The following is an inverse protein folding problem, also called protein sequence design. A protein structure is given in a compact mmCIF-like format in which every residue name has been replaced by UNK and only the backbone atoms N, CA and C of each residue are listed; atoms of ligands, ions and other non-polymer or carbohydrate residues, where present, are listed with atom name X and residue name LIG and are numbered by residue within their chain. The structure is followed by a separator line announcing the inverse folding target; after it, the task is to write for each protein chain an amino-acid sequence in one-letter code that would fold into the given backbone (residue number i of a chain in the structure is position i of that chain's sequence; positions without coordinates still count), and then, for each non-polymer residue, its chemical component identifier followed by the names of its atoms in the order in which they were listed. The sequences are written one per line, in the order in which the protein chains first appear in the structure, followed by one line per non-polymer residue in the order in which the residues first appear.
data_IF_182352563546
#
_entry.id   IF_182352563546
#
_cell.length_a   1.000
_cell.length_b   1.000
_cell.length_c   1.000
_cell.angle_alpha   90.00
_cell.angle_beta   90.00
_cell.angle_gamma   90.00
#
_symmetry.space_group_name_H-M   'P 1'
#
loop_
_entity.id
_entity.type
_entity.pdbx_description
1 polymer ?
#
# COMPACT_ATOMS: atom_id res chain seq x y z
N UNK A 1 77.91 7.43 -70.83
CA UNK A 1 77.51 6.69 -69.37
C UNK A 1 76.39 7.28 -68.94
N UNK A 2 75.00 6.56 -69.28
CA UNK A 2 73.94 6.56 -68.26
C UNK A 2 73.32 5.75 -67.16
N UNK A 3 73.96 6.86 -66.11
CA UNK A 3 73.70 5.93 -64.50
C UNK A 3 72.18 6.09 -64.35
N UNK A 4 71.69 4.56 -64.20
CA UNK A 4 70.35 4.12 -63.67
C UNK A 4 69.93 4.87 -62.21
N UNK A 5 69.79 5.61 -61.24
CA UNK A 5 68.94 6.15 -60.40
C UNK A 5 68.11 4.98 -59.92
N UNK A 6 68.46 3.79 -58.79
CA UNK A 6 67.68 3.21 -58.25
C UNK A 6 66.67 3.92 -57.92
N UNK A 7 65.02 4.15 -57.92
CA UNK A 7 64.06 4.61 -57.11
C UNK A 7 63.85 3.79 -55.71
N UNK A 8 64.45 3.88 -54.29
CA UNK A 8 64.07 2.76 -53.57
C UNK A 8 62.63 3.11 -53.41
N UNK A 9 61.67 1.71 -53.00
CA UNK A 9 60.62 1.89 -52.91
C UNK A 9 60.12 1.97 -51.46
N UNK A 10 60.52 3.51 -51.26
CA UNK A 10 60.02 3.55 -49.67
C UNK A 10 58.43 3.28 -48.78
N UNK A 11 57.63 4.00 -50.00
CA UNK A 11 56.29 3.13 -49.87
C UNK A 11 55.79 2.34 -49.48
N UNK A 12 56.42 1.04 -49.84
CA UNK A 12 55.92 -0.30 -49.63
C UNK A 12 56.52 -0.77 -47.75
N UNK A 13 57.84 -0.26 -47.27
CA UNK A 13 58.12 -0.29 -46.21
C UNK A 13 57.32 0.53 -44.86
N UNK A 14 56.76 1.64 -45.27
CA UNK A 14 55.45 2.51 -44.14
C UNK A 14 54.29 1.99 -44.09
N UNK A 15 54.10 0.86 -45.13
CA UNK A 15 52.59 0.61 -45.64
C UNK A 15 52.07 -0.39 -44.11
N UNK A 16 53.61 -1.55 -44.29
CA UNK A 16 53.88 -2.48 -43.60
C UNK A 16 54.08 -2.47 -42.03
N UNK A 17 54.51 -1.48 -42.04
CA UNK A 17 54.73 -1.10 -40.42
C UNK A 17 53.64 -0.48 -39.74
N UNK A 18 52.99 0.59 -40.44
CA UNK A 18 51.61 0.89 -40.05
C UNK A 18 50.43 0.00 -40.21
N UNK A 19 50.85 -1.25 -40.86
CA UNK A 19 49.67 -2.14 -40.79
C UNK A 19 49.67 -3.15 -39.26
N UNK A 20 50.84 -3.35 -38.90
CA UNK A 20 51.20 -3.97 -37.45
C UNK A 20 50.80 -3.39 -36.58
N UNK A 21 50.96 -2.07 -36.41
CA UNK A 21 50.28 -1.58 -35.22
C UNK A 21 49.25 -1.23 -35.28
N UNK A 22 48.77 -0.96 -36.32
CA UNK A 22 46.74 -0.62 -36.97
C UNK A 22 46.43 -2.13 -36.32
N UNK A 23 46.61 -3.21 -36.77
CA UNK A 23 45.81 -4.77 -36.64
C UNK A 23 45.88 -4.77 -34.94
N UNK A 24 47.50 -4.49 -34.50
CA UNK A 24 47.13 -4.46 -32.41
C UNK A 24 46.10 -3.76 -31.88
N UNK A 25 45.96 -2.40 -32.35
CA UNK A 25 45.33 -1.73 -31.74
C UNK A 25 43.89 -2.56 -32.20
N UNK A 26 43.11 -2.49 -33.21
CA UNK A 26 42.43 -3.22 -33.89
C UNK A 26 41.64 -4.49 -33.13
N UNK A 27 42.65 -5.32 -32.93
CA UNK A 27 42.29 -6.49 -32.28
C UNK A 27 42.20 -6.33 -30.83
N UNK A 28 43.09 -5.35 -30.02
CA UNK A 28 42.73 -5.25 -28.57
C UNK A 28 41.30 -4.37 -28.64
N UNK A 29 41.11 -3.60 -29.53
CA UNK A 29 39.40 -2.53 -29.56
C UNK A 29 38.53 -3.83 -29.38
N UNK A 30 38.84 -4.82 -31.12
CA UNK A 30 37.82 -6.40 -30.63
C UNK A 30 37.46 -6.62 -29.69
N UNK A 31 38.78 -6.99 -29.05
CA UNK A 31 38.31 -7.67 -27.53
C UNK A 31 38.02 -7.30 -26.82
N UNK A 32 38.22 -5.93 -26.31
CA UNK A 32 37.55 -5.05 -25.66
C UNK A 32 35.48 -5.11 -25.77
N UNK A 33 35.72 -4.92 -26.87
CA UNK A 33 33.95 -4.77 -27.07
C UNK A 33 33.46 -6.28 -26.84
N UNK A 34 34.35 -6.86 -27.78
CA UNK A 34 33.81 -8.31 -26.72
C UNK A 34 33.21 -8.93 -25.74
N UNK A 35 34.40 -8.71 -24.79
CA UNK A 35 34.04 -9.08 -23.36
C UNK A 35 33.14 -7.72 -22.96
N UNK A 36 32.88 -6.57 -23.46
CA UNK A 36 32.02 -5.54 -23.02
C UNK A 36 30.94 -6.24 -23.32
N UNK A 37 30.21 -6.96 -24.42
CA UNK A 37 29.64 -7.60 -24.78
C UNK A 37 28.52 -8.77 -24.19
N UNK A 38 29.78 -9.41 -23.82
CA UNK A 38 30.22 -10.45 -23.40
C UNK A 38 29.41 -10.45 -21.55
N UNK A 39 30.23 -9.27 -21.21
CA UNK A 39 29.20 -9.12 -19.93
C UNK A 39 28.10 -8.30 -19.47
N UNK A 40 27.56 -7.52 -20.88
CA UNK A 40 26.34 -7.33 -20.77
C UNK A 40 25.51 -8.84 -20.62
N UNK A 41 25.84 -9.44 -21.65
CA UNK A 41 25.22 -10.95 -21.55
C UNK A 41 24.95 -11.44 -20.51
N UNK A 42 26.16 -11.68 -19.95
CA UNK A 42 26.37 -12.34 -18.57
C UNK A 42 25.24 -11.66 -17.89
N UNK A 43 25.35 -10.53 -17.62
CA UNK A 43 24.46 -9.40 -16.83
C UNK A 43 23.43 -9.56 -16.77
N UNK A 44 22.64 -9.96 -18.46
CA UNK A 44 20.99 -10.02 -18.50
C UNK A 44 20.58 -11.05 -18.12
N UNK A 45 21.53 -12.56 -18.37
CA UNK A 45 21.45 -14.03 -17.90
C UNK A 45 21.51 -13.81 -16.55
N UNK A 46 22.00 -13.03 -15.56
CA UNK A 46 21.61 -13.29 -14.25
C UNK A 46 20.29 -12.02 -13.66
N UNK A 47 20.31 -11.11 -14.25
CA UNK A 47 18.87 -10.53 -14.49
C UNK A 47 17.79 -11.30 -14.51
N UNK A 48 17.80 -11.96 -15.43
CA UNK A 48 16.98 -13.08 -15.79
C UNK A 48 16.70 -14.08 -15.09
N UNK A 49 17.16 -14.17 -13.83
CA UNK A 49 17.18 -14.95 -13.25
C UNK A 49 16.86 -14.94 -11.33
N UNK A 50 17.08 -13.58 -11.85
CA UNK A 50 16.57 -13.04 -10.08
C UNK A 50 15.12 -13.12 -10.23
N UNK A 51 14.46 -13.47 -8.88
CA UNK A 51 13.21 -13.58 -8.22
C UNK A 51 12.33 -12.14 -8.96
N UNK A 52 11.19 -11.80 -9.43
CA UNK A 52 10.76 -10.76 -9.64
C UNK A 52 10.56 -9.79 -8.70
N UNK A 53 10.57 -10.29 -7.40
CA UNK A 53 10.57 -9.92 -6.02
C UNK A 53 12.17 -8.48 -5.86
N UNK A 54 12.96 -9.02 -6.68
CA UNK A 54 14.05 -8.46 -6.94
C UNK A 54 14.48 -7.40 -8.20
N UNK A 55 13.96 -7.46 -8.78
CA UNK A 55 13.67 -6.74 -10.46
C UNK A 55 12.54 -5.61 -9.95
N UNK A 56 11.87 -5.62 -9.04
CA UNK A 56 10.52 -4.35 -8.52
C UNK A 56 11.73 -2.93 -7.68
N UNK A 57 12.26 -2.95 -8.13
CA UNK A 57 12.85 -1.60 -7.28
C UNK A 57 11.88 -0.25 -8.05
N UNK A 58 10.54 -0.15 -7.01
CA UNK A 58 9.47 0.88 -7.69
C UNK A 58 10.55 1.99 -7.14
N UNK A 59 10.82 2.34 -8.95
CA UNK A 59 11.49 3.94 -9.14
C UNK A 59 10.51 4.96 -9.06
N UNK A 60 8.85 4.98 -8.80
CA UNK A 60 8.25 5.55 -8.26
C UNK A 60 8.08 6.35 -6.80
N UNK A 61 8.91 7.51 -6.69
CA UNK A 61 9.19 7.63 -5.27
C UNK A 61 7.64 8.14 -4.58
N UNK A 62 6.92 7.81 -4.70
CA UNK A 62 5.30 7.32 -3.79
C UNK A 62 5.35 6.24 -2.98
N UNK A 63 5.53 7.03 -1.58
CA UNK A 63 5.29 6.22 -0.28
C UNK A 63 4.32 5.74 -0.24
N UNK A 64 3.61 5.64 -1.32
CA UNK A 64 1.98 4.93 -1.04
C UNK A 64 1.70 3.91 -0.77
N UNK A 65 3.01 2.81 -0.35
CA UNK A 65 2.98 1.60 0.59
C UNK A 65 4.03 2.43 1.51
N UNK A 66 4.09 2.40 2.30
CA UNK A 66 5.03 2.99 3.34
C UNK A 66 4.13 2.88 4.44
N UNK A 67 4.42 1.91 5.06
CA UNK A 67 3.72 2.19 6.64
C UNK A 67 4.07 3.04 7.38
N UNK A 68 3.22 3.89 8.10
CA UNK A 68 3.70 4.95 8.98
C UNK A 68 4.25 4.61 10.18
N UNK A 69 4.97 4.93 10.84
CA UNK A 69 5.44 4.86 12.43
C UNK A 69 4.33 4.73 13.33
N UNK A 70 3.49 5.65 13.21
CA UNK A 70 2.29 5.16 14.12
C UNK A 70 1.92 3.77 14.24
N UNK A 71 1.64 3.00 13.07
CA UNK A 71 0.58 2.09 12.69
C UNK A 71 2.14 0.71 13.37
N UNK A 72 3.83 1.11 13.05
CA UNK A 72 4.54 0.16 13.37
C UNK A 72 4.40 0.44 14.89
N UNK A 73 4.30 1.72 15.42
CA UNK A 73 4.07 1.80 17.25
C UNK A 73 3.03 1.02 17.92
N UNK A 74 2.02 0.96 17.33
CA UNK A 74 0.81 0.43 17.16
C UNK A 74 1.12 -0.89 17.59
N UNK A 75 1.98 -1.52 16.49
CA UNK A 75 1.74 -3.42 16.55
C UNK A 75 3.12 -3.65 17.24
N UNK A 76 3.84 -2.62 17.58
CA UNK A 76 5.24 -3.22 18.57
C UNK A 76 4.72 -2.88 20.01
N UNK A 77 3.54 -2.38 20.21
CA UNK A 77 3.17 -2.02 21.49
C UNK A 77 1.91 -3.90 21.42
N UNK A 78 0.90 -3.83 20.99
CA UNK A 78 0.41 -4.82 20.81
C UNK A 78 0.55 -5.94 21.72
N UNK A 79 -0.17 -6.95 22.33
CA UNK A 79 0.43 -8.23 23.38
C UNK A 79 -0.27 -9.27 22.83
N UNK A 80 -1.72 -9.09 22.00
CA UNK A 80 -2.39 -9.97 21.95
C UNK A 80 -1.79 -10.66 20.18
N UNK A 81 -1.69 -11.77 19.97
CA UNK A 81 -1.81 -12.62 18.72
C UNK A 81 -2.95 -12.46 17.78
N UNK A 82 -2.73 -12.00 17.04
CA UNK A 82 -3.98 -11.64 15.94
C UNK A 82 -3.45 -12.54 14.53
N UNK A 83 -4.29 -13.45 14.26
CA UNK A 83 -4.22 -13.78 12.90
C UNK A 83 -4.88 -13.58 11.75
N UNK A 84 -4.46 -13.01 10.35
CA UNK A 84 -5.21 -12.49 9.25
C UNK A 84 -5.56 -13.23 7.91
N UNK A 85 -6.34 -13.66 7.85
CA UNK A 85 -6.99 -14.66 6.99
C UNK A 85 -7.35 -13.93 5.78
N UNK A 86 -6.24 -13.96 4.90
CA UNK A 86 -6.57 -13.40 3.27
C UNK A 86 -7.43 -14.87 2.13
N UNK A 87 -8.76 -14.93 1.98
CA UNK A 87 -9.41 -15.38 1.68
C UNK A 87 -9.46 -15.39 -0.03
N UNK A 88 -8.57 -15.59 -0.76
CA UNK A 88 -8.28 -14.91 -1.71
C UNK A 88 -7.28 -16.17 -2.62
N UNK A 89 -7.08 -16.76 -3.88
CA UNK A 89 -5.96 -17.21 -4.62
C UNK A 89 -5.14 -16.17 -4.70
N UNK A 90 -3.43 -15.88 -3.70
CA UNK A 90 -2.68 -15.02 -4.09
C UNK A 90 -2.32 -14.77 -5.69
N UNK A 91 -2.43 -15.47 -6.27
CA UNK A 91 -1.84 -15.82 -7.54
C UNK A 91 -2.52 -15.04 -8.48
N UNK A 92 -3.40 -14.67 -8.39
CA UNK A 92 -4.71 -14.03 -8.56
C UNK A 92 -5.25 -12.63 -8.35
N UNK A 93 -4.71 -12.06 -7.05
CA UNK A 93 -4.48 -10.68 -6.40
C UNK A 93 -3.36 -9.82 -7.09
N UNK A 94 -3.67 -8.25 -6.94
CA UNK A 94 -2.92 -7.40 -7.40
C UNK A 94 -1.68 -7.81 -6.26
N UNK A 95 -0.70 -8.02 -7.36
CA UNK A 95 0.59 -8.27 -6.82
C UNK A 95 1.40 -6.84 -5.75
N UNK A 96 0.39 -5.68 -5.27
CA UNK A 96 0.64 -4.51 -4.80
C UNK A 96 0.17 -4.84 -3.49
N UNK A 97 -0.90 -5.33 -3.26
CA UNK A 97 -1.71 -5.88 -2.24
C UNK A 97 -0.98 -7.04 -1.37
N UNK A 98 -0.36 -8.10 -2.08
CA UNK A 98 0.46 -9.18 -1.96
C UNK A 98 1.34 -8.84 -1.13
N UNK A 99 2.15 -7.85 -1.82
CA UNK A 99 3.33 -7.47 -0.96
C UNK A 99 2.96 -6.30 0.24
N UNK A 100 1.97 -5.78 0.31
CA UNK A 100 1.73 -4.58 1.45
C UNK A 100 1.27 -5.53 2.51
N UNK A 101 0.53 -6.55 2.50
CA UNK A 101 0.19 -7.46 3.57
C UNK A 101 1.18 -8.19 4.17
N UNK A 102 2.08 -9.22 3.21
CA UNK A 102 3.31 -9.86 4.05
C UNK A 102 4.17 -8.70 4.27
N UNK A 103 4.49 -7.82 3.61
CA UNK A 103 5.13 -6.75 4.49
C UNK A 103 4.39 -6.02 5.87
N UNK A 104 3.54 -6.07 6.06
CA UNK A 104 2.82 -5.39 7.06
C UNK A 104 2.60 -7.02 8.19
N UNK A 105 2.26 -7.79 7.56
CA UNK A 105 2.84 -9.29 8.60
C UNK A 105 3.88 -9.16 9.57
N UNK A 106 5.27 -9.27 9.07
CA UNK A 106 6.51 -8.92 9.08
C UNK A 106 6.72 -7.68 10.13
N UNK A 107 5.60 -6.95 10.29
CA UNK A 107 6.13 -5.89 11.31
C UNK A 107 6.01 -6.36 12.54
N UNK A 108 5.42 -7.48 12.72
CA UNK A 108 5.33 -7.96 14.94
C UNK A 108 5.15 -9.37 14.29
N UNK A 109 5.97 -9.76 15.67
CA UNK A 109 5.95 -11.36 15.76
C UNK A 109 4.94 -12.35 16.26
N UNK A 110 3.68 -11.03 16.70
CA UNK A 110 2.32 -10.87 17.25
C UNK A 110 1.47 -11.06 15.72
N UNK A 111 1.77 -11.03 14.64
CA UNK A 111 0.79 -11.19 13.38
C UNK A 111 1.09 -12.23 12.48
N UNK A 112 0.02 -12.80 12.18
CA UNK A 112 0.38 -14.28 11.37
C UNK A 112 -0.75 -13.79 10.48
N UNK A 113 -0.19 -14.27 8.99
CA UNK A 113 -0.78 -14.19 7.81
C UNK A 113 -1.14 -15.46 7.01
N UNK A 114 -2.21 -15.27 6.64
CA UNK A 114 -2.58 -16.92 6.07
C UNK A 114 -3.58 -16.48 4.53
N UNK A 115 -2.97 -17.32 3.34
CA UNK A 115 -3.78 -16.93 2.04
C UNK A 115 -4.28 -18.26 2.24
N UNK A 116 -5.89 -18.39 2.27
CA UNK A 116 -6.61 -19.58 1.66
C UNK A 116 -7.75 -19.42 0.35
N UNK A 117 -7.31 -20.38 -0.56
CA UNK A 117 -8.07 -20.50 -1.93
C UNK A 117 -9.25 -20.91 -1.43
N UNK A 118 -10.73 -20.00 -1.43
CA UNK A 118 -12.02 -20.20 -1.44
C UNK A 118 -12.38 -21.00 -2.47
N UNK A 119 -12.04 -20.95 -3.54
CA UNK A 119 -11.75 -22.38 -4.79
C UNK A 119 -11.70 -23.68 -3.53
N UNK A 120 -10.37 -23.89 -2.99
CA UNK A 120 -9.67 -24.99 -2.96
C UNK A 120 -10.63 -25.55 -1.12
N UNK A 121 -10.59 -24.31 -0.67
CA UNK A 121 -11.29 -24.54 0.79
C UNK A 121 -12.82 -23.79 0.80
N UNK A 122 -13.51 -23.87 0.02
CA UNK A 122 -15.24 -23.12 0.11
C UNK A 122 -15.43 -23.14 1.48
N UNK A 123 -15.33 -24.35 2.46
CA UNK A 123 -15.69 -24.21 3.87
C UNK A 123 -15.39 -22.98 4.31
N UNK A 124 -13.92 -22.54 4.61
CA UNK A 124 -13.71 -21.02 5.19
C UNK A 124 -14.50 -19.96 5.22
N UNK A 125 -15.24 -19.59 3.91
CA UNK A 125 -16.44 -19.08 3.64
C UNK A 125 -17.68 -18.90 4.86
N UNK A 126 -18.23 -19.74 4.66
CA UNK A 126 -19.14 -20.54 5.69
C UNK A 126 -18.71 -20.39 7.26
N UNK A 127 -17.38 -20.47 7.63
CA UNK A 127 -16.87 -20.79 8.88
C UNK A 127 -16.34 -19.32 9.35
N UNK A 128 -16.08 -18.16 8.61
CA UNK A 128 -16.06 -16.14 8.72
C UNK A 128 -17.32 -15.64 8.72
N UNK A 129 -18.49 -16.57 7.70
CA UNK A 129 -19.67 -15.75 7.63
C UNK A 129 -19.16 -14.65 6.24
N UNK A 130 -18.51 -14.83 5.52
CA UNK A 130 -18.18 -14.00 4.86
C UNK A 130 -18.30 -14.45 3.10
N UNK A 131 -17.94 -13.34 2.06
CA UNK A 131 -17.87 -14.07 0.66
C UNK A 131 -16.47 -13.94 0.53
N UNK A 132 -15.73 -14.42 -0.87
CA UNK A 132 -14.67 -14.90 -1.43
C UNK A 132 -13.70 -13.19 -1.36
N UNK A 133 -12.82 -13.11 -1.59
CA UNK A 133 -12.13 -12.09 -1.82
C UNK A 133 -11.86 -10.63 -0.36
N UNK A 134 -12.03 -11.58 0.77
CA UNK A 134 -12.21 -10.81 1.63
C UNK A 134 -11.04 -10.87 2.96
N UNK A 135 -10.70 -10.02 3.40
CA UNK A 135 -9.14 -10.10 4.53
C UNK A 135 -10.11 -10.48 6.00
N UNK A 136 -9.92 -11.50 6.48
CA UNK A 136 -10.64 -11.87 7.95
C UNK A 136 -9.12 -11.66 9.15
N UNK A 137 -9.71 -10.73 10.15
CA UNK A 137 -8.51 -10.33 10.94
C UNK A 137 -8.97 -10.68 12.72
N UNK A 138 -8.91 -12.07 13.17
CA UNK A 138 -9.22 -12.44 14.38
C UNK A 138 -8.25 -12.74 15.38
N UNK A 139 -8.81 -12.35 16.55
CA UNK A 139 -7.93 -12.30 17.86
C UNK A 139 -8.84 -12.93 18.82
N UNK A 140 -7.56 -14.66 19.16
CA UNK A 140 -8.42 -15.56 20.10
C UNK A 140 -8.42 -14.94 21.61
N UNK A 141 -7.50 -14.33 21.78
CA UNK A 141 -7.94 -13.39 22.99
C UNK A 141 -9.41 -12.97 23.47
N UNK A 142 -9.53 -12.06 22.53
CA UNK A 142 -10.59 -11.19 22.61
C UNK A 142 -12.06 -12.13 22.22
N UNK A 143 -11.88 -13.16 21.43
CA UNK A 143 -12.99 -14.15 20.46
C UNK A 143 -13.68 -13.25 19.31
N UNK A 144 -13.04 -11.89 19.32
CA UNK A 144 -13.28 -11.16 17.99
C UNK A 144 -12.94 -11.39 16.60
N UNK A 145 -13.89 -10.75 15.33
CA UNK A 145 -13.03 -10.88 14.40
C UNK A 145 -14.06 -9.36 13.67
N UNK A 146 -13.24 -9.19 12.83
CA UNK A 146 -14.11 -8.25 12.07
C UNK A 146 -13.09 -8.74 10.49
N UNK A 147 -13.38 -7.55 9.48
CA UNK A 147 -13.07 -8.37 7.66
C UNK A 147 -13.57 -7.22 7.40
N UNK A 148 -12.85 -6.89 6.15
CA UNK A 148 -13.07 -5.87 4.67
C UNK A 148 -12.72 -6.30 3.54
N UNK A 149 -13.75 -6.15 2.14
CA UNK A 149 -13.10 -6.81 1.04
C UNK A 149 -11.42 -6.03 0.50
N UNK A 150 -11.13 -6.90 -0.29
CA UNK A 150 -9.83 -6.63 -1.00
C UNK A 150 -10.21 -5.64 -1.58
N UNK A 151 -11.02 -5.37 -2.53
CA UNK A 151 -11.29 -4.47 -3.34
C UNK A 151 -11.53 -3.03 -2.92
N UNK A 152 -11.56 -3.00 -1.58
CA UNK A 152 -11.38 -1.50 -0.82
C UNK A 152 -10.09 -1.43 -0.15
N UNK A 153 -8.72 -2.06 -0.52
CA UNK A 153 -7.69 -1.45 -0.07
C UNK A 153 -6.68 -0.75 -1.58
N UNK A 154 -7.71 -1.02 -2.87
CA UNK A 154 -7.37 -0.03 -3.87
C UNK A 154 -8.62 0.84 -4.18
N UNK A 155 -8.96 2.55 -3.70
CA UNK A 155 -9.80 3.01 -4.15
C UNK A 155 -9.33 3.26 -5.53
N UNK A 156 -10.60 3.32 -6.28
CA UNK A 156 -10.77 3.61 -7.94
C UNK A 156 -12.34 4.88 -8.23
N UNK A 157 -11.67 5.93 -9.09
CA UNK A 157 -12.61 6.81 -8.91
C UNK A 157 -13.86 6.42 -10.15
N UNK A 158 -14.69 6.08 -9.23
CA UNK A 158 -16.18 5.68 -9.93
C UNK A 158 -17.09 6.69 -10.88
N UNK A 159 -16.96 8.03 -10.79
CA UNK A 159 -16.86 8.97 -11.97
C UNK A 159 -16.63 9.10 -13.29
N UNK A 160 -15.07 8.82 -13.01
CA UNK A 160 -14.15 8.37 -14.35
C UNK A 160 -14.43 7.22 -15.10
N UNK A 161 -15.25 6.21 -14.15
CA UNK A 161 -15.53 5.21 -14.61
C UNK A 161 -16.62 4.99 -15.73
N UNK A 162 -17.95 5.93 -14.88
CA UNK A 162 -19.00 5.93 -16.01
C UNK A 162 -18.51 6.33 -17.06
N UNK A 163 -18.13 7.92 -16.59
CA UNK A 163 -17.81 9.05 -17.63
C UNK A 163 -16.94 8.53 -18.54
N UNK A 164 -15.95 7.95 -18.63
CA UNK A 164 -14.71 7.80 -19.90
C UNK A 164 -14.26 6.16 -19.67
N UNK A 165 -15.38 5.27 -19.24
CA UNK A 165 -14.79 3.83 -18.95
C UNK A 165 -13.13 3.47 -19.12
N UNK A 166 -12.74 4.49 -18.08
CA UNK A 166 -11.20 4.18 -17.78
C UNK A 166 -11.26 3.74 -15.77
N UNK A 167 -10.86 3.14 -15.38
CA UNK A 167 -10.31 2.85 -13.92
C UNK A 167 -9.35 4.01 -13.61
N UNK A 168 -9.07 5.23 -12.70
CA UNK A 168 -8.27 5.99 -12.39
C UNK A 168 -8.42 5.57 -11.06
N UNK A 169 -7.17 4.81 -10.18
CA UNK A 169 -6.92 4.97 -8.73
C UNK A 169 -6.74 5.83 -8.24
N UNK A 170 -7.09 6.07 -7.09
CA UNK A 170 -7.27 7.07 -6.52
C UNK A 170 -6.77 7.71 -4.79
N UNK A 171 -6.42 6.25 -4.38
CA UNK A 171 -5.69 5.69 -3.09
C UNK A 171 -5.68 4.21 -2.76
N UNK A 172 -4.55 3.72 -2.18
CA UNK A 172 -3.94 2.67 -1.28
C UNK A 172 -4.70 3.13 0.14
N UNK A 173 -5.42 2.52 1.24
CA UNK A 173 -5.69 2.24 1.58
C UNK A 173 -5.64 1.14 3.08
N UNK A 174 -4.66 -0.10 2.30
CA UNK A 174 -4.55 -1.00 2.97
C UNK A 174 -4.15 -0.97 4.28
N UNK A 175 -3.05 0.43 4.74
CA UNK A 175 -2.74 0.63 5.88
C UNK A 175 -3.86 0.59 7.39
N UNK A 176 -4.29 1.59 6.55
CA UNK A 176 -5.85 1.91 7.40
C UNK A 176 -6.93 0.45 7.49
N UNK A 177 -7.24 0.40 6.83
CA UNK A 177 -8.09 -0.80 7.54
C UNK A 177 -7.76 -2.30 7.94
N UNK A 178 -6.85 -2.41 7.37
CA UNK A 178 -5.97 -3.65 8.14
C UNK A 178 -5.62 -3.31 9.73
N UNK A 179 -4.74 -1.89 10.15
CA UNK A 179 -4.47 -1.19 11.43
C UNK A 179 -6.12 -1.43 12.35
N UNK A 180 -7.11 -0.62 11.85
CA UNK A 180 -8.60 -0.61 12.02
C UNK A 180 -8.87 -2.01 12.59
N UNK A 181 -8.97 -2.96 11.88
CA UNK A 181 -9.70 -4.37 12.11
C UNK A 181 -8.90 -4.85 12.63
N UNK A 182 -7.40 -4.87 12.68
CA UNK A 182 -6.91 -5.19 14.38
C UNK A 182 -6.80 -4.67 15.56
N UNK A 183 -7.20 -3.14 15.48
CA UNK A 183 -7.44 -2.31 16.94
C UNK A 183 -8.91 -2.46 17.05
N UNK A 184 -9.68 -3.07 16.09
CA UNK A 184 -11.26 -3.48 16.58
C UNK A 184 -10.85 -4.70 17.00
N UNK A 185 -10.67 -5.71 16.70
CA UNK A 185 -10.43 -6.94 17.71
C UNK A 185 -9.39 -7.07 18.87
N UNK A 186 -9.01 -5.92 18.73
CA UNK A 186 -7.88 -6.30 20.06
C UNK A 186 -7.84 -5.78 21.28
N UNK A 187 -8.43 -4.66 21.10
CA UNK A 187 -9.22 -3.47 22.03
C UNK A 187 -10.34 -3.64 22.04
N UNK A 188 -11.19 -4.32 21.58
CA UNK A 188 -12.73 -4.39 21.92
C UNK A 188 -13.38 -3.30 22.02
N UNK A 189 -12.61 -2.24 21.46
CA UNK A 189 -13.75 -0.74 21.42
C UNK A 189 -13.98 -0.48 20.49
N UNK A 190 -15.56 -0.28 20.02
CA UNK A 190 -16.47 0.45 18.84
C UNK A 190 -16.33 1.97 18.88
N UNK A 191 -15.07 2.24 18.32
CA UNK A 191 -15.31 3.49 17.72
C UNK A 191 -16.47 4.33 17.59
N UNK A 192 -16.98 5.65 18.20
CA UNK A 192 -18.25 5.91 17.62
C UNK A 192 -18.05 7.01 17.72
N UNK A 193 -17.78 7.69 15.85
CA UNK A 193 -18.26 9.30 16.10
C UNK A 193 -19.79 9.74 15.54
N UNK A 194 -19.82 10.87 16.46
CA UNK A 194 -20.76 11.72 17.03
C UNK A 194 -21.11 12.97 16.07
N UNK A 195 -21.98 13.14 15.22
CA UNK A 195 -22.58 14.27 14.57
C UNK A 195 -23.91 14.92 15.10
N UNK A 196 -23.47 16.21 15.50
CA UNK A 196 -24.37 17.17 16.16
C UNK A 196 -25.59 17.38 15.38
N UNK A 197 -26.54 17.61 16.18
CA UNK A 197 -27.80 18.00 15.55
C UNK A 197 -28.71 19.30 16.50
N UNK A 198 -29.58 19.49 15.87
CA UNK A 198 -30.60 21.04 16.72
C UNK A 198 -30.08 22.22 16.54
N UNK A 199 -28.88 22.03 16.09
CA UNK A 199 -28.40 23.59 15.47
C UNK A 199 -28.60 24.05 13.73
N UNK A 200 -29.62 23.06 13.31
CA UNK A 200 -29.92 23.54 11.50
C UNK A 200 -27.99 23.16 10.86
N UNK A 201 -27.46 22.48 11.61
CA UNK A 201 -26.33 21.60 10.34
C UNK A 201 -26.85 20.20 9.23
N UNK A 202 -25.69 20.59 8.72
CA UNK A 202 -25.62 19.90 7.32
C UNK A 202 -25.24 18.11 7.63
N UNK A 203 -26.24 17.39 6.96
CA UNK A 203 -25.96 15.64 7.29
C UNK A 203 -24.94 15.53 6.53
N UNK A 204 -23.76 14.43 7.02
CA UNK A 204 -22.91 13.85 6.55
C UNK A 204 -22.93 14.07 5.16
N UNK A 205 -21.98 14.04 3.75
CA UNK A 205 -22.34 13.15 2.96
C UNK A 205 -22.30 11.95 2.87
N UNK A 206 -22.88 10.65 2.49
CA UNK A 206 -23.02 9.24 2.36
C UNK A 206 -21.75 8.56 2.34
N UNK A 207 -21.15 9.24 1.14
CA UNK A 207 -19.36 8.92 1.15
C UNK A 207 -18.31 9.07 2.14
N UNK A 208 -19.04 10.13 3.29
CA UNK A 208 -18.08 9.95 4.76
C UNK A 208 -18.69 9.12 5.57
N UNK A 209 -19.70 8.94 5.82
CA UNK A 209 -20.37 7.67 6.60
C UNK A 209 -19.85 6.20 5.82
N UNK A 210 -19.47 5.93 4.86
CA UNK A 210 -19.06 4.99 4.23
C UNK A 210 -17.49 4.48 4.48
N UNK A 211 -16.49 6.06 4.55
CA UNK A 211 -15.39 5.82 5.01
C UNK A 211 -15.27 5.46 6.32
N UNK A 212 -16.03 5.70 7.21
CA UNK A 212 -16.21 5.17 8.54
C UNK A 212 -16.40 4.32 8.88
N UNK A 213 -17.15 3.52 7.97
CA UNK A 213 -17.52 1.98 8.31
C UNK A 213 -16.29 1.38 8.01
N UNK A 214 -15.79 1.35 6.65
CA UNK A 214 -14.94 0.86 6.11
C UNK A 214 -13.34 1.01 7.55
N UNK A 215 -13.32 1.39 8.13
CA UNK A 215 -12.62 2.18 9.09
C UNK A 215 -12.80 1.43 10.75
N UNK A 216 -14.22 0.43 10.75
CA UNK A 216 -15.03 -0.10 11.80
C UNK A 216 -15.40 1.05 12.91
N UNK A 217 -16.02 1.78 12.91
CA UNK A 217 -16.16 3.37 13.20
C UNK A 217 -17.71 3.53 12.74
N UNK A 218 -18.14 3.53 13.92
CA UNK A 218 -20.02 3.77 13.61
C UNK A 218 -20.20 5.33 13.94
N UNK A 219 -21.14 5.58 12.94
CA UNK A 219 -21.71 6.94 12.72
C UNK A 219 -23.06 6.90 13.74
N UNK A 220 -23.00 8.24 14.88
CA UNK A 220 -24.28 8.45 15.26
C UNK A 220 -24.55 9.75 15.73
N UNK A 221 -25.77 10.18 15.77
CA UNK A 221 -26.12 11.53 16.25
C UNK A 221 -26.34 12.04 17.63
N UNK A 222 -25.66 13.33 18.08
CA UNK A 222 -26.08 13.81 19.17
C UNK A 222 -26.54 14.93 19.12
N UNK A 223 -27.92 15.11 19.88
CA UNK A 223 -28.47 16.72 20.16
C UNK A 223 -27.92 17.34 21.80
N UNK A 224 -27.14 18.33 21.33
CA UNK A 224 -26.35 18.84 22.63
C UNK A 224 -27.48 19.99 23.26
N UNK A 225 -29.08 20.11 22.42
CA UNK A 225 -29.82 20.19 23.23
C UNK A 225 -30.91 19.78 24.46
N UNK A 226 -30.92 18.43 24.08
CA UNK A 226 -31.60 17.85 24.61
C UNK A 226 -31.24 16.45 25.29
N UNK A 227 -29.71 16.13 24.98
CA UNK A 227 -28.99 15.34 25.41
C UNK A 227 -28.09 16.28 26.98
N UNK A 228 -27.91 14.94 27.69
CA UNK A 228 -27.77 15.07 29.00
C UNK A 228 -26.22 15.41 29.08
N UNK A 229 -25.24 15.64 28.01
CA UNK A 229 -23.83 15.37 27.77
C UNK A 229 -23.64 14.88 26.34
N UNK A 230 -22.21 15.16 25.44
CA UNK A 230 -21.34 13.83 25.02
C UNK A 230 -21.33 12.24 25.27
N UNK A 231 -21.51 11.51 24.55
CA UNK A 231 -21.53 10.34 24.98
C UNK A 231 -20.13 9.67 24.93
N UNK A 232 -19.79 9.11 26.29
CA UNK A 232 -18.82 8.28 26.98
C UNK A 232 -17.98 7.76 25.85
N UNK A 233 -18.33 7.19 24.81
CA UNK A 233 -17.70 6.47 23.77
C UNK A 233 -18.01 7.14 22.38
N UNK A 234 -17.63 8.02 22.67
CA UNK A 234 -17.31 9.52 21.44
C UNK A 234 -15.89 9.19 21.22
N UNK A 235 -15.48 8.93 20.08
CA UNK A 235 -13.99 8.57 19.43
C UNK A 235 -14.00 9.90 18.92
N UNK A 236 -15.22 10.73 18.08
CA UNK A 236 -14.61 11.70 17.12
C UNK A 236 -16.15 12.53 17.07
N UNK A 237 -16.07 14.20 17.60
CA UNK A 237 -17.38 15.00 17.54
C UNK A 237 -17.22 15.48 16.36
N UNK A 238 -17.94 15.85 15.48
CA UNK A 238 -18.37 16.58 14.24
C UNK A 238 -19.58 17.63 14.46
N UNK A 239 -19.15 18.78 14.43
CA UNK A 239 -19.88 20.14 14.16
C UNK A 239 -20.13 20.37 12.32
N UNK A 240 -21.17 19.77 11.64
CA UNK A 240 -20.81 19.93 10.74
C UNK A 240 -21.51 21.43 10.00
N UNK A 241 -20.89 22.54 10.05
CA UNK A 241 -21.81 23.52 9.29
C UNK A 241 -22.89 24.37 9.97
N UNK A 242 -23.10 24.23 11.34
CA UNK A 242 -24.56 25.00 12.03
C UNK A 242 -24.27 25.94 11.99
N UNK A 243 -26.17 26.52 11.57
CA UNK A 243 -26.40 27.41 11.13
C UNK A 243 -26.94 28.36 12.08
N UNK A 244 -26.99 27.93 13.55
CA UNK A 244 -27.49 28.73 14.39
C UNK A 244 -26.30 28.35 15.64
N UNK A 245 -26.13 29.46 16.69
CA UNK A 245 -25.00 29.39 17.67
C UNK A 245 -25.10 28.54 18.93
N UNK A 246 -24.29 28.51 19.00
CA UNK A 246 -24.67 27.03 20.26
C UNK A 246 -25.05 28.50 21.33
N UNK A 247 -25.40 27.77 22.47
CA UNK A 247 -25.86 27.91 23.61
C UNK A 247 -24.52 27.64 24.83
N UNK A 248 -24.38 28.40 25.74
CA UNK A 248 -22.87 28.24 26.45
C UNK A 248 -22.82 27.61 27.38
N UNK A 249 -24.20 26.87 27.84
CA UNK A 249 -24.07 25.38 28.14
C UNK A 249 -24.15 23.72 27.19
N UNK A 250 -24.12 24.40 26.15
CA UNK A 250 -23.47 23.38 25.21
C UNK A 250 -22.36 23.67 24.44
N UNK A 251 -21.78 24.44 24.82
CA UNK A 251 -20.01 25.10 24.71
C UNK A 251 -19.50 24.28 26.03
N UNK A 252 -20.06 24.63 26.84
CA UNK A 252 -19.37 23.79 28.24
C UNK A 252 -19.38 22.41 28.22
N UNK A 253 -20.60 21.93 27.63
CA UNK A 253 -20.20 19.95 26.98
C UNK A 253 -19.32 19.45 26.23
N UNK A 254 -18.94 20.76 25.25
CA UNK A 254 -18.32 20.17 24.25
C UNK A 254 -16.40 20.64 25.27
N UNK A 255 -16.63 21.73 25.81
CA UNK A 255 -15.24 21.87 26.41
C UNK A 255 -14.93 20.73 27.45
N UNK A 256 -15.69 20.37 28.21
CA UNK A 256 -15.50 19.29 28.80
C UNK A 256 -14.85 18.08 28.12
N UNK A 257 -15.68 17.30 27.26
CA UNK A 257 -15.37 16.37 26.01
C UNK A 257 -13.87 16.85 25.38
N UNK A 258 -13.45 17.89 25.18
CA UNK A 258 -12.21 18.17 25.09
C UNK A 258 -10.83 18.54 26.12
N UNK A 259 -11.51 18.46 27.32
CA UNK A 259 -10.95 18.33 28.38
C UNK A 259 -10.56 17.01 28.56
N UNK A 260 -11.47 15.93 28.47
CA UNK A 260 -11.28 14.60 29.03
C UNK A 260 -11.24 13.62 28.08
N UNK A 261 -10.39 14.85 26.68
CA UNK A 261 -9.46 13.79 25.66
C UNK A 261 -10.50 12.41 24.77
#
# INVERSE_FOLDING_TARGET
GCAKMKHHNWKHSLREAAGRHASRRGAFSAGLTALAVAAVLVFNLIAAQLPESWSQFDLSGSGIYDITDTSRDYLAAMEQDVEIHVLADPDHLDSRIVRFLDTYAELSDRLSLEYVDPIVYPSVLTQYGVDADTVVVTCAATGRQESFDISDIIGYDIMMYYMYGTQQETDFDGEGLLTSAIDSVVSGVTRTVYVTTGHGETALPAGVEERFDRVHMSVDSVNLLTDSGIPEDCSLLILNAPTEDLADDELEMILTYLEEG
#
